data_IF_620915230866
#
_entry.id   IF_620915230866
#
_cell.length_a   1.000
_cell.length_b   1.000
_cell.length_c   1.000
_cell.angle_alpha   90.00
_cell.angle_beta   90.00
_cell.angle_gamma   90.00
#
_symmetry.space_group_name_H-M   'P 1'
#
loop_
_entity.id
_entity.type
_entity.pdbx_description
1 polymer ?
#
# COMPACT_ATOMS: atom_id res chain seq x y z
N UNK A 1 11.12 -18.80 25.71
CA UNK A 1 11.88 -20.30 25.07
C UNK A 1 11.19 -19.69 23.46
N UNK A 2 12.83 -19.26 23.02
CA UNK A 2 13.14 -18.99 21.73
C UNK A 2 12.87 -20.11 20.82
N UNK A 3 12.11 -20.42 19.99
CA UNK A 3 11.98 -21.45 18.93
C UNK A 3 12.76 -20.89 17.44
N UNK A 4 14.05 -21.24 17.22
CA UNK A 4 14.61 -20.79 16.88
C UNK A 4 14.09 -21.94 15.32
N UNK A 5 13.68 -21.44 14.12
CA UNK A 5 13.22 -22.00 13.35
C UNK A 5 14.19 -22.50 12.86
N UNK A 6 14.72 -23.48 11.96
CA UNK A 6 15.90 -24.03 11.62
C UNK A 6 16.30 -23.57 9.68
N UNK A 7 17.29 -23.25 9.57
CA UNK A 7 18.10 -22.62 8.95
C UNK A 7 17.57 -23.34 7.32
N UNK A 8 17.54 -24.88 7.42
CA UNK A 8 17.08 -25.66 6.15
C UNK A 8 15.39 -24.98 5.89
N UNK A 9 14.44 -24.36 6.21
CA UNK A 9 13.52 -24.02 6.08
C UNK A 9 13.66 -23.35 4.27
N UNK A 10 14.65 -21.93 4.94
CA UNK A 10 15.10 -20.70 3.99
C UNK A 10 15.61 -21.23 2.65
N UNK A 11 16.42 -22.74 2.36
CA UNK A 11 17.45 -23.02 1.76
C UNK A 11 16.36 -23.66 0.93
N UNK A 12 15.24 -23.98 1.21
CA UNK A 12 14.36 -25.20 0.53
C UNK A 12 13.51 -24.23 -0.26
N UNK A 13 13.19 -23.30 -0.16
CA UNK A 13 12.58 -22.23 -0.91
C UNK A 13 13.61 -21.58 -1.99
N UNK A 14 14.57 -21.23 -1.77
CA UNK A 14 15.52 -20.66 -2.67
C UNK A 14 15.49 -22.13 -4.00
N UNK A 15 15.96 -23.61 -3.33
CA UNK A 15 15.84 -24.15 -4.22
C UNK A 15 14.40 -24.81 -5.25
N UNK A 16 13.21 -24.55 -4.75
CA UNK A 16 12.59 -24.51 -5.35
C UNK A 16 12.34 -23.90 -7.22
N UNK A 17 12.38 -22.25 -6.47
CA UNK A 17 12.66 -21.79 -7.96
C UNK A 17 14.07 -21.71 -8.73
N UNK A 18 15.38 -22.53 -7.99
CA UNK A 18 16.82 -22.28 -8.63
C UNK A 18 16.95 -20.71 -8.90
N UNK A 19 16.80 -19.75 -8.40
CA UNK A 19 17.09 -18.28 -8.23
C UNK A 19 18.32 -18.40 -7.34
N UNK A 20 19.32 -17.82 -8.38
CA UNK A 20 20.35 -16.78 -7.70
C UNK A 20 19.87 -15.95 -7.43
N UNK A 21 20.47 -14.60 -6.05
CA UNK A 21 19.68 -13.93 -5.46
C UNK A 21 20.90 -13.16 -6.05
N UNK A 22 20.42 -11.93 -7.08
CA UNK A 22 21.36 -10.83 -7.21
C UNK A 22 22.09 -9.97 -6.33
N UNK A 23 23.14 -8.95 -6.39
CA UNK A 23 23.38 -8.67 -5.22
C UNK A 23 22.70 -7.06 -5.74
N UNK A 24 22.06 -6.95 -4.66
CA UNK A 24 20.92 -5.57 -4.70
C UNK A 24 21.90 -4.22 -4.25
N UNK A 25 22.22 -3.32 -5.05
CA UNK A 25 22.97 -2.08 -4.91
C UNK A 25 22.93 -1.65 -3.46
N UNK A 26 23.97 -1.31 -3.03
CA UNK A 26 24.12 -0.63 -2.03
C UNK A 26 23.14 0.53 -1.55
N UNK A 27 22.75 0.40 -0.28
CA UNK A 27 21.01 1.96 -0.39
C UNK A 27 22.05 2.82 -0.23
N UNK A 28 23.22 3.41 -0.06
CA UNK A 28 24.34 4.80 -0.40
C UNK A 28 23.98 4.81 -1.95
N UNK A 29 24.59 3.82 -2.78
CA UNK A 29 24.34 3.49 -4.23
C UNK A 29 22.55 4.28 -4.73
N UNK A 30 21.81 3.70 -4.23
CA UNK A 30 20.33 4.16 -4.27
C UNK A 30 19.78 5.17 -3.72
N UNK A 31 20.14 5.60 -2.82
CA UNK A 31 19.72 7.16 -2.03
C UNK A 31 20.69 8.08 -2.78
N UNK A 32 19.49 9.19 -3.49
CA UNK A 32 19.93 10.76 -3.78
C UNK A 32 20.87 11.04 -3.09
N UNK A 33 22.38 11.80 -3.94
CA UNK A 33 23.81 11.85 -3.01
C UNK A 33 23.14 13.05 -1.67
N UNK A 34 22.34 13.88 -2.25
CA UNK A 34 21.93 15.09 -1.17
C UNK A 34 21.31 14.46 -0.01
N UNK A 35 20.19 13.58 -0.30
CA UNK A 35 19.49 12.57 0.90
C UNK A 35 20.53 12.20 1.89
N UNK A 36 21.49 11.07 0.87
CA UNK A 36 22.15 10.34 2.05
C UNK A 36 23.39 11.42 2.73
N UNK A 37 23.33 12.66 2.44
CA UNK A 37 24.45 13.50 2.85
C UNK A 37 23.97 14.42 4.00
N UNK A 38 22.09 14.17 3.97
CA UNK A 38 21.11 15.30 4.57
C UNK A 38 21.77 15.05 6.06
N UNK A 39 21.75 15.95 6.88
CA UNK A 39 21.22 15.83 8.15
C UNK A 39 19.98 16.39 8.71
N UNK A 40 19.33 15.40 9.42
CA UNK A 40 17.93 15.18 9.67
C UNK A 40 17.40 16.61 10.26
N UNK A 41 16.30 17.29 10.39
CA UNK A 41 15.80 18.28 11.42
C UNK A 41 15.94 17.38 12.87
N UNK A 42 16.41 17.84 13.57
CA UNK A 42 16.25 17.60 15.03
C UNK A 42 15.25 18.65 15.83
N UNK A 43 14.72 17.94 16.64
CA UNK A 43 13.70 18.44 17.36
C UNK A 43 14.22 18.50 18.90
N UNK A 44 13.62 19.45 19.35
CA UNK A 44 14.42 19.75 20.68
C UNK A 44 14.42 18.42 21.93
N UNK A 45 12.75 17.44 21.61
CA UNK A 45 12.22 16.67 21.76
C UNK A 45 13.56 15.46 21.69
N UNK A 46 13.72 15.36 20.65
CA UNK A 46 14.64 14.16 19.84
C UNK A 46 16.32 14.69 20.88
N UNK A 47 16.24 15.65 21.05
CA UNK A 47 17.94 15.75 22.52
C UNK A 47 17.69 14.90 23.69
N UNK A 48 16.22 14.96 23.78
CA UNK A 48 15.69 14.57 25.38
C UNK A 48 15.45 13.11 25.75
N UNK A 49 17.05 12.52 25.56
CA UNK A 49 16.95 10.95 25.83
C UNK A 49 17.15 10.66 26.78
N UNK A 50 15.56 9.72 27.57
CA UNK A 50 15.79 9.66 28.29
C UNK A 50 15.12 10.13 30.12
N UNK A 51 15.08 11.29 30.01
CA UNK A 51 14.55 11.90 30.98
C UNK A 51 12.72 12.18 31.17
N UNK A 52 12.21 11.65 32.21
CA UNK A 52 11.01 12.37 32.21
C UNK A 52 10.34 13.75 32.57
N UNK A 53 9.79 14.82 31.15
CA UNK A 53 10.44 16.02 31.59
C UNK A 53 8.81 16.40 32.29
N UNK A 54 8.77 17.34 33.08
CA UNK A 54 7.41 17.86 33.72
C UNK A 54 6.98 19.67 32.93
N UNK A 55 8.21 20.28 32.57
CA UNK A 55 7.92 21.38 31.88
C UNK A 55 8.46 21.36 30.48
N UNK A 56 7.44 21.78 29.67
CA UNK A 56 8.12 21.84 27.91
C UNK A 56 8.23 23.40 27.66
N UNK A 57 9.43 23.86 27.52
CA UNK A 57 9.51 25.29 27.37
C UNK A 57 10.12 25.55 25.43
N UNK A 58 9.84 24.50 24.81
CA UNK A 58 11.38 23.80 24.04
C UNK A 58 10.97 24.26 22.39
N UNK A 59 9.22 24.35 21.98
CA UNK A 59 8.68 24.34 21.31
C UNK A 59 7.94 25.50 20.20
N UNK A 60 8.01 26.40 21.53
CA UNK A 60 7.29 27.89 21.11
C UNK A 60 5.68 27.58 21.20
N UNK A 61 5.39 26.85 21.66
CA UNK A 61 3.84 25.96 21.90
C UNK A 61 3.40 27.05 22.96
N UNK A 62 2.03 27.45 22.75
CA UNK A 62 1.10 27.86 23.22
C UNK A 62 0.42 26.83 24.75
N UNK A 63 0.70 26.84 26.21
CA UNK A 63 0.26 26.59 26.65
C UNK A 63 -0.82 26.18 27.26
N UNK A 64 -1.89 27.43 26.73
CA UNK A 64 -3.33 26.34 27.08
C UNK A 64 -4.01 25.70 26.03
N UNK A 65 -5.33 25.92 26.16
CA UNK A 65 -5.54 24.67 25.23
C UNK A 65 -5.63 23.19 25.06
N UNK A 66 -5.16 22.66 26.81
CA UNK A 66 -5.22 20.96 26.51
C UNK A 66 -6.44 20.29 25.91
N UNK A 67 -5.99 19.18 25.89
CA UNK A 67 -4.42 18.31 25.33
C UNK A 67 -4.07 18.61 23.86
N UNK A 68 -4.55 20.05 23.25
CA UNK A 68 -4.33 19.56 21.60
C UNK A 68 -3.49 20.86 21.72
N UNK A 69 -2.50 21.22 22.87
CA UNK A 69 -1.83 22.41 22.60
C UNK A 69 -0.25 22.19 21.98
N UNK A 70 0.19 20.99 22.02
CA UNK A 70 1.37 20.24 22.17
C UNK A 70 1.22 19.13 20.65
N UNK A 71 2.57 19.65 20.02
CA UNK A 71 3.10 18.82 18.90
C UNK A 71 3.10 17.31 19.34
N UNK A 72 2.94 16.68 18.36
CA UNK A 72 2.53 14.92 18.54
C UNK A 72 3.86 14.61 19.02
N UNK A 73 4.11 12.82 19.35
CA UNK A 73 5.22 12.54 19.19
C UNK A 73 5.83 12.09 17.90
N UNK A 74 7.32 12.76 17.72
CA UNK A 74 7.64 13.02 16.23
C UNK A 74 8.11 11.63 15.64
N UNK A 75 7.97 10.70 16.45
CA UNK A 75 8.73 8.90 16.26
C UNK A 75 7.39 7.91 16.34
N UNK A 76 6.43 8.35 16.97
CA UNK A 76 4.83 7.40 17.21
C UNK A 76 5.02 6.62 18.01
N UNK A 77 5.78 6.67 18.70
CA UNK A 77 6.35 5.17 19.77
C UNK A 77 5.39 4.18 20.29
N UNK A 78 4.77 4.68 20.82
CA UNK A 78 3.42 3.71 21.52
C UNK A 78 2.68 3.51 20.48
N UNK A 79 2.55 4.21 18.76
CA UNK A 79 1.73 3.66 18.48
C UNK A 79 2.62 2.56 17.19
N UNK A 80 3.83 2.71 17.00
CA UNK A 80 4.43 1.51 16.49
C UNK A 80 4.76 0.56 17.58
N UNK A 81 4.55 0.48 18.82
CA UNK A 81 4.79 -0.28 19.65
C UNK A 81 3.40 -1.17 19.52
N UNK A 82 2.36 -1.00 19.80
CA UNK A 82 0.92 -1.55 19.63
C UNK A 82 1.28 -2.07 18.30
N UNK A 83 1.40 -1.42 17.27
CA UNK A 83 1.76 -2.27 15.42
C UNK A 83 2.73 -3.14 15.64
N UNK A 84 3.71 -3.30 16.64
CA UNK A 84 5.20 -4.14 16.16
C UNK A 84 4.31 -5.40 16.54
N UNK A 85 3.29 -5.03 17.53
CA UNK A 85 2.58 -6.66 17.91
C UNK A 85 1.69 -7.52 17.31
N UNK A 86 0.89 -6.63 16.45
CA UNK A 86 0.01 -6.98 15.56
C UNK A 86 0.42 -7.54 14.43
N UNK A 87 1.48 -6.65 13.72
CA UNK A 87 1.96 -7.23 12.87
C UNK A 87 3.28 -7.72 12.65
N UNK A 88 3.19 -8.14 13.71
CA UNK A 88 5.05 -9.29 13.69
C UNK A 88 5.88 -8.25 13.72
N UNK A 89 6.45 -7.03 13.58
CA UNK A 89 7.36 -6.15 12.76
C UNK A 89 8.05 -5.40 14.01
N UNK A 90 9.50 -5.42 14.26
CA UNK A 90 10.22 -4.38 15.27
C UNK A 90 9.69 -3.16 14.62
N UNK A 91 9.42 -2.40 15.94
CA UNK A 91 8.90 -0.54 15.36
C UNK A 91 10.12 -0.12 15.04
N UNK A 92 11.19 -0.05 14.78
CA UNK A 92 12.62 -0.04 13.68
C UNK A 92 12.03 -0.20 12.63
N UNK A 93 11.55 -1.04 11.76
CA UNK A 93 11.09 -1.20 10.82
C UNK A 93 9.79 -0.67 10.13
N UNK A 94 9.43 0.05 10.90
CA UNK A 94 7.69 0.58 10.98
C UNK A 94 8.43 2.06 10.57
N UNK A 95 7.71 2.79 9.53
CA UNK A 95 7.56 3.92 8.83
C UNK A 95 6.13 4.67 9.07
N UNK A 96 5.43 5.84 9.67
CA UNK A 96 4.19 5.69 9.38
C UNK A 96 4.30 7.84 9.07
N UNK A 97 2.93 7.65 7.70
CA UNK A 97 2.52 8.99 7.18
C UNK A 97 1.27 8.95 7.08
N UNK A 98 0.91 10.20 6.00
CA UNK A 98 -0.57 10.59 6.25
C UNK A 98 -0.89 9.84 4.98
N UNK A 99 -1.30 8.46 5.15
CA UNK A 99 -2.01 7.38 4.02
C UNK A 99 -0.58 6.93 3.79
N UNK A 100 -0.55 5.90 3.32
CA UNK A 100 0.60 5.33 2.41
C UNK A 100 1.00 6.43 1.31
N UNK A 101 0.30 7.08 1.02
CA UNK A 101 1.06 8.22 -0.36
C UNK A 101 2.21 9.05 0.34
N UNK A 102 1.89 9.22 1.23
CA UNK A 102 3.07 10.36 1.82
C UNK A 102 4.22 9.29 1.68
N UNK A 103 4.55 7.97 2.29
CA UNK A 103 5.94 6.96 1.93
C UNK A 103 5.77 6.92 0.44
N UNK A 104 4.61 6.77 -0.22
CA UNK A 104 5.12 6.08 -1.80
C UNK A 104 5.97 7.73 -2.31
N UNK A 105 5.45 8.77 -1.78
CA UNK A 105 6.34 10.23 -2.32
C UNK A 105 7.57 9.99 -1.56
N UNK A 106 7.67 9.90 -0.46
CA UNK A 106 9.09 9.65 0.18
C UNK A 106 9.74 8.87 -0.65
N UNK A 107 9.47 7.65 -1.16
CA UNK A 107 10.85 7.09 -1.69
C UNK A 107 10.91 7.28 -3.38
N UNK A 108 10.01 7.89 -3.72
CA UNK A 108 10.92 9.22 -5.13
C UNK A 108 11.53 9.61 -4.46
N UNK A 109 11.04 10.71 -3.59
CA UNK A 109 12.13 11.80 -3.30
C UNK A 109 13.22 11.12 -2.83
N UNK A 110 13.59 10.40 -2.40
CA UNK A 110 14.73 9.65 -1.46
C UNK A 110 15.39 8.71 -2.58
N UNK A 111 14.75 8.16 -3.19
CA UNK A 111 16.01 7.48 -4.00
C UNK A 111 15.55 7.54 -5.32
N UNK A 112 14.42 8.95 -6.16
CA UNK A 112 15.09 8.73 -7.58
C UNK A 112 15.64 10.63 -7.82
N UNK A 113 16.68 10.40 -8.27
CA UNK A 113 17.24 11.93 -9.43
C UNK A 113 16.19 11.97 -10.11
N UNK A 114 15.94 13.72 -9.80
CA UNK A 114 14.88 14.30 -10.77
C UNK A 114 15.78 14.13 -12.00
N UNK A 115 14.79 14.31 -13.31
CA UNK A 115 15.21 14.15 -14.88
C UNK A 115 16.32 13.06 -15.10
N UNK A 116 16.45 12.24 -14.15
CA UNK A 116 17.80 11.36 -14.84
C UNK A 116 17.03 10.05 -14.39
N UNK A 117 16.44 9.48 -13.24
CA UNK A 117 15.96 8.12 -12.59
C UNK A 117 14.99 7.82 -13.01
N UNK A 118 14.44 6.45 -13.15
CA UNK A 118 13.15 5.83 -13.62
C UNK A 118 12.49 4.97 -12.71
N UNK A 119 11.32 4.74 -12.82
CA UNK A 119 10.44 3.61 -11.81
C UNK A 119 9.96 2.52 -12.85
N UNK A 120 9.87 1.76 -12.72
CA UNK A 120 9.42 0.59 -13.98
C UNK A 120 7.78 0.18 -12.88
N UNK A 121 6.78 0.24 -13.55
CA UNK A 121 5.73 -0.50 -12.50
C UNK A 121 4.63 -1.28 -13.97
N UNK A 122 3.76 -2.18 -12.88
CA UNK A 122 2.93 -2.82 -13.68
C UNK A 122 1.63 -2.09 -14.78
N UNK A 123 0.92 -2.31 -15.24
CA UNK A 123 -0.51 -1.33 -15.49
C UNK A 123 -1.28 -1.82 -16.26
N UNK A 124 -2.75 -2.56 -16.00
CA UNK A 124 -3.10 -0.83 -15.32
C UNK A 124 -2.57 -1.11 -13.49
N UNK A 125 -2.38 -0.02 -13.08
CA UNK A 125 -1.79 -0.32 -11.36
C UNK A 125 -2.86 1.10 -10.58
N UNK A 126 -2.20 1.30 -9.66
CA UNK A 126 -2.60 2.07 -8.82
C UNK A 126 -2.11 3.69 -9.00
N UNK A 127 -2.81 5.11 -9.77
CA UNK A 127 -2.40 5.57 -10.27
C UNK A 127 -1.97 6.84 -9.61
N UNK A 128 -1.56 6.69 -8.17
CA UNK A 128 -0.96 7.59 -7.39
C UNK A 128 0.84 7.48 -7.62
N UNK A 129 1.25 6.46 -7.88
CA UNK A 129 2.44 5.98 -8.40
C UNK A 129 3.00 6.84 -9.57
N UNK A 130 2.21 7.05 -10.65
CA UNK A 130 2.59 8.07 -12.09
C UNK A 130 2.43 9.50 -11.08
N UNK A 131 1.27 9.71 -10.78
CA UNK A 131 1.33 11.27 -10.47
C UNK A 131 2.55 11.68 -9.00
N UNK A 132 3.09 10.56 -8.34
CA UNK A 132 3.62 10.77 -7.57
C UNK A 132 5.24 10.80 -8.57
N UNK A 133 5.76 9.77 -9.99
CA UNK A 133 6.23 10.45 -10.26
C UNK A 133 6.54 11.63 -11.08
N UNK A 134 5.22 12.19 -11.74
CA UNK A 134 5.08 12.97 -12.72
C UNK A 134 5.77 13.98 -11.77
N UNK A 135 5.28 14.42 -10.41
CA UNK A 135 5.50 15.72 -9.77
C UNK A 135 6.95 15.59 -8.86
N UNK A 136 7.67 14.45 -9.20
CA UNK A 136 8.88 14.07 -8.85
C UNK A 136 9.82 14.43 -10.08
N UNK A 137 9.28 14.30 -11.23
CA UNK A 137 10.17 15.00 -12.42
C UNK A 137 10.84 13.37 -12.87
N UNK A 138 10.47 12.25 -12.40
CA UNK A 138 10.61 10.82 -12.41
C UNK A 138 9.85 10.00 -13.49
N UNK A 139 11.17 9.42 -14.68
CA UNK A 139 10.07 8.60 -15.44
C UNK A 139 9.49 7.58 -15.14
N UNK A 140 8.26 7.42 -15.54
CA UNK A 140 7.22 6.48 -15.48
C UNK A 140 6.98 5.42 -16.30
N UNK A 141 7.31 4.01 -15.96
CA UNK A 141 7.34 3.23 -17.47
C UNK A 141 6.50 1.77 -16.68
N UNK A 142 5.92 1.69 -17.82
CA UNK A 142 4.73 1.12 -17.76
C UNK A 142 4.72 -0.66 -18.54
N UNK A 143 4.37 -1.58 -17.54
CA UNK A 143 4.52 -2.64 -18.16
C UNK A 143 3.33 -3.66 -18.11
N UNK A 144 2.72 -3.68 -19.33
CA UNK A 144 0.96 -4.16 -19.32
C UNK A 144 1.06 -5.78 -18.78
N UNK A 145 -0.38 -5.63 -17.69
CA UNK A 145 -0.59 -6.64 -17.22
C UNK A 145 -0.72 -8.13 -18.62
N UNK A 146 -1.40 -9.09 -18.54
CA UNK A 146 -2.02 -10.06 -19.21
C UNK A 146 -3.17 -10.09 -18.82
N UNK A 147 -3.86 -11.02 -19.70
CA UNK A 147 -5.49 -10.78 -19.74
C UNK A 147 -6.31 -11.76 -18.52
N UNK A 148 -5.58 -12.03 -17.95
CA UNK A 148 -5.91 -12.48 -16.46
C UNK A 148 -5.69 -11.57 -15.23
N UNK A 149 -4.83 -10.25 -15.57
CA UNK A 149 -4.31 -9.29 -14.41
C UNK A 149 -2.66 -9.91 -13.94
N UNK A 150 -2.60 -10.48 -14.93
CA UNK A 150 -1.09 -11.30 -13.69
C UNK A 150 -0.15 -10.38 -14.38
N UNK A 151 1.42 -10.27 -14.09
CA UNK A 151 2.44 -9.83 -14.57
C UNK A 151 3.59 -10.79 -15.18
N UNK A 152 4.31 -10.95 -15.56
CA UNK A 152 5.85 -11.73 -15.85
C UNK A 152 7.03 -10.33 -15.65
N UNK A 153 7.54 -10.97 -14.95
CA UNK A 153 9.01 -10.76 -14.02
C UNK A 153 9.95 -10.58 -15.32
N UNK A 154 10.06 -11.09 -16.08
CA UNK A 154 11.00 -11.00 -16.75
C UNK A 154 10.77 -10.02 -18.15
N UNK A 155 9.52 -9.78 -18.13
CA UNK A 155 9.13 -8.50 -19.00
C UNK A 155 9.26 -7.59 -17.98
N UNK A 156 8.82 -7.29 -16.79
CA UNK A 156 9.09 -6.50 -15.57
C UNK A 156 10.41 -6.29 -15.41
N UNK A 157 11.56 -6.77 -15.46
CA UNK A 157 12.77 -6.70 -15.31
C UNK A 157 13.44 -6.32 -16.93
N UNK A 158 13.02 -6.58 -17.83
CA UNK A 158 13.69 -6.29 -19.40
C UNK A 158 13.42 -4.54 -19.32
N UNK A 159 12.26 -4.23 -18.77
CA UNK A 159 11.84 -2.26 -18.67
C UNK A 159 12.80 -1.80 -17.82
N UNK A 160 13.52 -2.41 -16.95
CA UNK A 160 14.75 -1.92 -16.34
C UNK A 160 15.85 -1.26 -17.02
N UNK A 161 16.64 -0.46 -16.45
CA UNK A 161 17.99 -0.12 -16.65
C UNK A 161 18.73 0.14 -15.57
N UNK A 162 20.17 0.71 -15.59
CA UNK A 162 21.01 1.01 -14.62
C UNK A 162 20.59 2.75 -13.74
N UNK A 163 19.88 3.32 -14.77
CA UNK A 163 18.82 4.76 -13.49
C UNK A 163 17.30 4.11 -13.24
N UNK A 164 17.05 2.35 -13.14
CA UNK A 164 15.62 2.17 -12.68
C UNK A 164 16.33 1.85 -10.77
N UNK A 165 15.32 2.81 -10.32
CA UNK A 165 15.34 3.00 -8.75
C UNK A 165 14.55 2.06 -8.02
N UNK A 166 13.52 2.03 -8.51
CA UNK A 166 11.92 1.36 -8.05
C UNK A 166 11.14 0.50 -8.40
N UNK A 167 10.79 -0.49 -8.36
CA UNK A 167 9.71 -1.13 -9.26
C UNK A 167 8.44 -1.04 -8.06
N UNK A 168 7.21 -0.47 -8.62
CA UNK A 168 5.98 -0.61 -8.39
C UNK A 168 5.20 -1.75 -8.36
N UNK A 169 4.48 -2.41 -7.09
CA UNK A 169 3.67 -4.27 -7.32
C UNK A 169 2.20 -3.59 -6.52
N UNK A 170 1.58 -4.21 -7.15
CA UNK A 170 0.45 -3.78 -5.65
C UNK A 170 -0.53 -5.02 -5.85
N UNK A 171 -0.40 -5.61 -4.95
CA UNK A 171 -1.35 -7.23 -4.62
C UNK A 171 -2.01 -7.07 -3.22
N UNK A 172 -3.07 -7.44 -2.85
CA UNK A 172 -3.95 -6.98 -4.67
C UNK A 172 -4.14 -6.05 -5.26
N UNK A 173 -3.98 -6.34 -6.92
CA UNK A 173 -3.83 -4.71 -7.86
C UNK A 173 -4.96 -4.08 -7.47
N UNK A 174 -5.49 -2.44 -7.69
CA UNK A 174 -6.17 -1.78 -8.00
C UNK A 174 -5.75 -1.26 -9.32
N UNK A 175 -6.75 -1.45 -10.48
CA UNK A 175 -8.27 -1.66 -10.18
C UNK A 175 -8.97 -3.23 -10.89
N UNK A 176 -7.89 -3.83 -9.90
CA UNK A 176 -8.23 -5.46 -10.95
C UNK A 176 -9.13 -6.48 -10.07
N UNK A 177 -8.51 -6.02 -8.79
CA UNK A 177 -8.73 -6.49 -7.74
C UNK A 177 -7.88 -7.91 -7.12
N UNK A 178 -7.24 -8.98 -8.24
CA UNK A 178 -6.36 -9.86 -7.73
C UNK A 178 -5.89 -10.12 -6.76
N UNK A 179 -4.99 -10.50 -6.46
CA UNK A 179 -3.69 -11.09 -5.92
C UNK A 179 -2.72 -11.25 -7.36
N UNK A 180 -1.31 -10.48 -7.23
CA UNK A 180 -0.37 -10.82 -8.19
C UNK A 180 0.44 -12.56 -7.53
N UNK A 181 0.73 -13.45 -8.49
CA UNK A 181 1.49 -14.29 -8.33
C UNK A 181 2.77 -14.18 -7.72
N UNK A 182 2.62 -14.68 -6.16
CA UNK A 182 3.98 -14.91 -5.17
C UNK A 182 4.83 -15.16 -6.06
N UNK A 183 5.24 -16.21 -6.93
CA UNK A 183 6.11 -16.81 -7.53
C UNK A 183 6.92 -15.58 -8.06
N UNK A 184 5.94 -14.78 -9.12
CA UNK A 184 6.85 -13.63 -10.24
C UNK A 184 7.12 -12.09 -9.30
N UNK A 185 6.91 -12.35 -7.82
CA UNK A 185 6.96 -11.23 -6.92
C UNK A 185 8.45 -11.29 -6.55
N UNK A 186 8.53 -13.09 -6.14
CA UNK A 186 10.05 -13.45 -5.36
C UNK A 186 10.72 -13.03 -6.63
N UNK A 187 10.65 -13.47 -7.83
CA UNK A 187 11.24 -13.45 -9.08
C UNK A 187 12.02 -12.06 -9.06
N UNK A 188 11.23 -10.70 -8.89
CA UNK A 188 11.40 -9.51 -8.94
C UNK A 188 12.50 -9.16 -7.81
N UNK A 189 12.02 -9.92 -6.52
CA UNK A 189 12.99 -9.39 -5.22
C UNK A 189 14.18 -9.91 -5.56
N UNK A 190 14.38 -11.42 -6.26
CA UNK A 190 15.62 -11.83 -6.09
C UNK A 190 16.69 -11.21 -7.33
N UNK A 191 16.00 -10.39 -8.60
CA UNK A 191 16.74 -10.05 -9.43
C UNK A 191 17.00 -8.81 -9.82
N UNK A 192 16.04 -7.76 -8.75
CA UNK A 192 16.36 -6.54 -9.41
C UNK A 192 17.15 -5.90 -8.42
N UNK A 193 18.60 -5.31 -9.03
CA UNK A 193 19.56 -4.74 -7.97
C UNK A 193 18.95 -3.26 -7.42
N UNK A 194 17.90 -2.71 -7.72
CA UNK A 194 17.22 -1.80 -6.73
C UNK A 194 15.84 -2.01 -5.74
N UNK A 195 15.36 -1.14 -5.18
CA UNK A 195 13.99 -1.29 -4.39
C UNK A 195 12.74 -1.84 -4.92
N UNK A 196 12.21 -2.58 -4.57
CA UNK A 196 10.98 -3.22 -5.02
C UNK A 196 9.50 -2.67 -3.85
N UNK A 197 8.84 -1.91 -4.32
CA UNK A 197 7.51 -1.10 -3.90
C UNK A 197 6.57 -2.36 -3.94
N UNK A 198 6.18 -3.02 -2.60
CA UNK A 198 4.49 -3.93 -2.65
C UNK A 198 3.43 -3.11 -1.94
N UNK A 199 2.53 -2.55 -2.63
CA UNK A 199 1.52 -2.36 -2.23
C UNK A 199 0.23 -3.15 -1.79
N UNK A 200 0.44 -3.28 -0.32
CA UNK A 200 -0.43 -4.22 0.37
C UNK A 200 -2.12 -3.63 0.87
N UNK A 201 -2.37 -2.63 -0.06
CA UNK A 201 -3.35 -2.16 0.89
C UNK A 201 -4.51 -2.71 1.25
N UNK A 202 -4.89 -3.85 0.28
CA UNK A 202 -6.26 -4.65 0.30
C UNK A 202 -5.83 -5.89 0.82
N UNK A 203 -4.01 -5.71 1.19
CA UNK A 203 -3.95 -7.53 1.88
C UNK A 203 -4.63 -8.07 2.90
N UNK A 204 -5.48 -7.49 3.82
CA UNK A 204 -6.37 -7.77 4.59
C UNK A 204 -7.58 -8.39 4.52
N UNK A 205 -7.59 -8.52 3.06
CA UNK A 205 -9.16 -9.34 2.14
C UNK A 205 -8.66 -10.61 1.32
N UNK A 206 -6.81 -10.59 1.23
CA UNK A 206 -6.64 -11.70 0.93
C UNK A 206 -6.51 -12.72 1.18
N UNK A 207 -5.98 -13.86 0.88
CA UNK A 207 -5.92 -15.27 1.64
C UNK A 207 -4.40 -15.38 1.14
N UNK A 208 -3.56 -14.92 0.78
CA UNK A 208 -2.47 -14.93 1.10
C UNK A 208 -1.44 -14.42 1.80
N UNK A 209 -0.70 -14.79 2.63
CA UNK A 209 0.07 -14.23 3.46
C UNK A 209 0.71 -13.23 2.75
N UNK A 210 0.59 -11.97 3.58
CA UNK A 210 1.53 -11.06 3.69
C UNK A 210 3.14 -11.14 3.55
N UNK A 211 3.80 -10.29 2.47
CA UNK A 211 5.26 -10.53 2.40
C UNK A 211 6.10 -9.39 3.62
N UNK A 212 5.14 -9.43 4.59
CA UNK A 212 5.93 -8.55 6.18
C UNK A 212 6.27 -9.95 6.54
N UNK A 213 5.73 -11.53 6.39
CA UNK A 213 6.55 -12.31 6.95
C UNK A 213 7.71 -12.81 6.48
N UNK A 214 8.08 -12.23 5.13
CA UNK A 214 9.41 -12.27 4.73
C UNK A 214 10.29 -11.28 4.19
N UNK A 215 9.90 -9.81 5.15
CA UNK A 215 11.21 -8.80 5.22
C UNK A 215 12.59 -8.77 5.11
N UNK A 216 12.59 -9.74 6.64
CA UNK A 216 14.37 -10.30 6.51
C UNK A 216 14.86 -10.64 5.52
N UNK A 217 14.00 -11.89 4.46
CA UNK A 217 14.85 -12.46 3.68
C UNK A 217 15.10 -11.30 2.33
N UNK A 218 14.67 -9.96 2.01
CA UNK A 218 14.37 -9.21 1.18
C UNK A 218 14.90 -7.92 1.77
N UNK A 219 16.57 -7.79 1.21
CA UNK A 219 16.61 -6.34 1.82
C UNK A 219 16.28 -5.16 0.89
N UNK A 220 15.64 -5.65 -0.27
CA UNK A 220 15.45 -4.44 -1.23
C UNK A 220 13.51 -4.59 -1.01
N UNK A 221 12.88 -5.43 -0.49
CA UNK A 221 11.13 -4.78 -0.13
C UNK A 221 11.02 -4.00 0.75
N UNK A 222 10.02 -3.31 -0.22
CA UNK A 222 9.31 -2.04 0.76
C UNK A 222 7.70 -2.31 0.77
N UNK A 223 7.09 -2.54 1.47
CA UNK A 223 5.90 -3.13 1.84
C UNK A 223 5.11 -2.41 2.39
N UNK A 224 3.80 -1.73 1.52
CA UNK A 224 2.89 -0.70 2.23
C UNK A 224 2.01 -1.31 2.60
N UNK A 225 0.90 -0.68 3.93
CA UNK A 225 -0.12 -0.93 4.23
C UNK A 225 -1.10 0.48 4.59
N UNK A 226 -2.21 0.19 4.79
CA UNK A 226 -2.86 1.44 5.25
C UNK A 226 -3.66 0.93 6.18
N UNK A 227 -4.40 2.26 7.14
CA UNK A 227 -5.82 2.13 7.67
C UNK A 227 -7.23 2.17 7.08
N UNK A 228 -6.85 2.90 5.71
CA UNK A 228 -8.01 3.19 5.10
C UNK A 228 -8.80 2.28 4.31
N UNK A 229 -8.55 1.36 4.33
CA UNK A 229 -9.85 -0.20 3.45
C UNK A 229 -10.32 -0.81 4.68
N UNK A 230 -9.19 -2.43 5.04
CA UNK A 230 -9.74 -3.04 5.94
C UNK A 230 -9.93 -2.46 7.76
N UNK A 231 -9.10 -1.56 8.06
CA UNK A 231 -9.41 -1.09 9.26
C UNK A 231 -10.49 0.37 9.42
N UNK A 232 -10.96 0.26 7.90
CA UNK A 232 -12.63 1.19 8.14
C UNK A 232 -12.23 3.08 8.38
N UNK A 233 -10.92 3.01 8.37
CA UNK A 233 -9.87 4.60 8.53
C UNK A 233 -9.61 5.31 8.02
N UNK A 234 -10.25 5.45 7.01
CA UNK A 234 -9.91 6.12 5.50
C UNK A 234 -9.88 8.11 6.12
N UNK A 235 -10.89 8.43 6.83
CA UNK A 235 -10.89 9.60 7.20
C UNK A 235 -9.32 10.25 8.42
N UNK A 236 -8.93 8.94 8.99
CA UNK A 236 -7.67 9.41 9.75
C UNK A 236 -6.43 9.93 8.83
N UNK A 237 -6.25 9.85 7.44
CA UNK A 237 -4.89 9.28 6.68
C UNK A 237 -3.98 8.78 7.56
N UNK A 238 -3.86 7.72 7.73
CA UNK A 238 -2.99 7.12 8.59
C UNK A 238 -2.27 5.28 7.45
N UNK A 239 -1.33 5.57 6.82
CA UNK A 239 -0.77 4.56 6.63
C UNK A 239 0.75 4.37 6.45
N UNK A 240 1.66 2.99 6.45
CA UNK A 240 2.31 2.64 6.96
C UNK A 240 3.43 2.22 5.57
N UNK A 241 4.75 1.90 5.74
CA UNK A 241 5.88 1.45 4.93
C UNK A 241 6.61 0.58 6.29
N UNK A 242 6.91 -0.71 5.56
CA UNK A 242 7.34 -1.26 6.30
C UNK A 242 8.54 -2.17 5.68
N UNK A 243 9.84 -1.92 6.09
CA UNK A 243 11.60 -2.47 5.13
C UNK A 243 12.48 -2.51 6.59
N UNK A 244 13.61 -2.74 5.51
CA UNK A 244 14.81 -3.03 6.70
C UNK A 244 15.35 -1.02 7.42
N UNK A 245 15.52 -1.87 8.62
CA UNK A 245 15.66 -0.48 9.38
C UNK A 245 16.09 0.55 9.16
N UNK A 246 17.55 0.51 7.85
CA UNK A 246 18.05 1.31 7.07
C UNK A 246 17.46 2.29 5.90
N UNK A 247 16.64 1.71 5.69
CA UNK A 247 15.50 1.75 4.67
C UNK A 247 14.43 2.83 5.38
N UNK A 248 14.33 2.60 6.64
CA UNK A 248 13.35 3.87 7.56
C UNK A 248 13.71 4.22 7.75
N UNK A 249 15.51 4.16 8.26
CA UNK A 249 16.17 5.80 8.62
C UNK A 249 15.88 6.69 7.32
N UNK A 250 16.36 6.52 6.47
CA UNK A 250 15.96 7.29 5.03
C UNK A 250 14.92 7.61 5.30
N UNK A 251 13.85 7.56 5.05
CA UNK A 251 12.17 7.85 5.13
C UNK A 251 12.43 8.75 6.44
N UNK A 252 12.68 8.48 7.49
CA UNK A 252 12.59 9.06 8.41
C UNK A 252 13.43 10.46 8.69
N UNK A 253 14.03 10.44 8.14
CA UNK A 253 15.32 12.05 7.50
C UNK A 253 14.93 12.65 6.59
N UNK A 254 13.82 12.23 6.27
CA UNK A 254 13.06 13.32 5.45
C UNK A 254 11.60 13.33 5.15
N UNK A 255 11.00 13.06 5.91
CA UNK A 255 9.57 13.51 6.55
C UNK A 255 10.22 14.72 7.22
N UNK A 256 8.34 15.35 7.12
CA UNK A 256 8.36 16.59 8.15
C UNK A 256 8.10 15.93 9.64
N UNK A 257 8.86 16.67 10.79
CA UNK A 257 9.06 16.24 12.18
C UNK A 257 7.39 15.18 12.57
N UNK A 258 6.45 16.01 12.36
CA UNK A 258 5.36 15.65 13.56
C UNK A 258 4.52 15.63 12.34
N UNK A 259 4.76 14.54 11.12
CA UNK A 259 3.91 14.12 9.69
C UNK A 259 2.39 14.07 10.18
N UNK A 260 2.48 13.00 11.70
CA UNK A 260 1.66 12.57 12.06
C UNK A 260 0.77 13.15 12.85
N UNK A 261 -0.48 13.39 13.09
CA UNK A 261 -1.06 14.42 14.16
C UNK A 261 -1.03 13.47 15.35
N UNK A 262 -1.37 14.45 15.91
CA UNK A 262 -1.88 13.76 17.94
C UNK A 262 -3.59 13.22 17.42
N UNK A 263 -4.45 13.55 16.32
CA UNK A 263 -5.82 12.76 16.72
C UNK A 263 -5.99 11.44 15.76
N UNK A 264 -5.39 11.48 14.88
CA UNK A 264 -4.75 10.64 13.88
C UNK A 264 -3.73 9.37 14.49
N UNK A 265 -2.74 9.95 15.98
CA UNK A 265 -2.19 8.80 16.56
C UNK A 265 -3.40 8.25 17.58
N UNK A 266 -4.36 8.92 18.45
CA UNK A 266 -5.03 8.42 19.26
C UNK A 266 -6.38 7.73 18.89
N UNK A 267 -6.26 7.85 17.24
CA UNK A 267 -7.36 7.37 17.10
C UNK A 267 -7.15 5.72 16.60
N UNK A 268 -5.99 6.27 15.61
CA UNK A 268 -5.45 4.68 15.29
C UNK A 268 -5.13 4.21 16.35
N UNK A 269 -4.54 4.17 17.30
CA UNK A 269 -4.28 3.33 19.24
C UNK A 269 -5.59 2.48 19.32
N UNK A 270 -6.78 3.63 19.27
CA UNK A 270 -8.14 3.22 19.78
C UNK A 270 -8.63 1.94 19.12
N UNK A 271 -8.00 2.14 17.37
CA UNK A 271 -8.65 1.13 16.46
C UNK A 271 -7.87 -0.15 16.89
N UNK A 272 -6.40 -0.08 17.09
CA UNK A 272 -5.46 -1.35 17.37
C UNK A 272 -6.01 -2.39 18.39
N UNK A 273 -6.45 -1.62 19.25
CA UNK A 273 -7.08 -2.17 20.83
C UNK A 273 -8.87 -2.95 20.39
N UNK A 274 -9.24 -2.70 19.18
CA UNK A 274 -9.89 -3.33 18.58
C UNK A 274 -10.11 -4.23 17.40
N UNK A 275 -8.80 -4.87 17.11
CA UNK A 275 -8.26 -5.30 15.84
C UNK A 275 -9.17 -6.84 15.96
N UNK A 276 -9.47 -7.39 16.69
CA UNK A 276 -11.22 -8.44 16.55
C UNK A 276 -12.18 -8.09 15.65
N UNK A 277 -12.52 -6.82 15.90
CA UNK A 277 -13.46 -6.13 15.26
C UNK A 277 -13.35 -5.83 13.75
N UNK A 278 -12.02 -5.67 13.25
CA UNK A 278 -11.88 -5.59 12.12
C UNK A 278 -11.42 -7.10 11.55
N UNK A 279 -11.16 -8.02 12.46
CA UNK A 279 -11.30 -9.14 11.66
C UNK A 279 -12.86 -9.50 10.94
N UNK A 280 -13.70 -9.21 12.26
CA UNK A 280 -15.09 -9.57 11.80
C UNK A 280 -15.61 -8.58 10.45
N UNK A 281 -15.14 -7.35 10.18
CA UNK A 281 -15.75 -6.80 9.23
C UNK A 281 -15.13 -7.21 7.86
N UNK A 282 -13.48 -7.70 8.10
CA UNK A 282 -13.01 -8.12 6.95
C UNK A 282 -13.85 -9.64 6.25
N UNK A 283 -14.33 -10.53 7.16
CA UNK A 283 -15.19 -11.76 7.42
C UNK A 283 -16.32 -11.45 6.33
N UNK A 284 -16.96 -10.23 7.15
CA UNK A 284 -18.27 -9.95 6.45
C UNK A 284 -18.22 -9.30 4.99
N UNK A 285 -17.43 -8.91 4.46
CA UNK A 285 -17.06 -7.68 3.92
C UNK A 285 -16.60 -8.80 2.33
N UNK A 286 -15.93 -10.23 3.00
CA UNK A 286 -15.84 -11.25 1.75
C UNK A 286 -17.15 -12.03 1.88
N UNK A 287 -17.82 -12.18 2.45
CA UNK A 287 -19.21 -12.77 2.38
C UNK A 287 -20.40 -12.15 1.26
N UNK A 288 -19.90 -10.80 1.56
CA UNK A 288 -20.62 -9.27 1.03
C UNK A 288 -20.04 -9.51 -0.60
N UNK A 289 -18.86 -9.27 -0.53
CA UNK A 289 -18.22 -10.11 -2.29
C UNK A 289 -18.62 -10.87 -2.79
N UNK A 290 -18.63 -11.85 -2.21
CA UNK A 290 -19.07 -13.20 -2.82
C UNK A 290 -20.24 -13.05 -3.09
N UNK A 291 -21.40 -12.90 -2.25
CA UNK A 291 -22.69 -12.50 -2.36
C UNK A 291 -22.79 -11.76 -3.46
N UNK A 292 -22.15 -10.40 -3.90
CA UNK A 292 -22.42 -9.16 -5.02
C UNK A 292 -21.84 -10.10 -6.31
N UNK A 293 -20.79 -11.09 -6.21
CA UNK A 293 -20.21 -11.09 -7.30
C UNK A 293 -21.68 -11.97 -8.13
N UNK A 294 -22.11 -13.31 -7.14
CA UNK A 294 -23.21 -14.13 -7.64
C UNK A 294 -24.45 -13.09 -8.39
N UNK A 295 -24.39 -12.04 -7.64
CA UNK A 295 -25.50 -11.44 -8.06
C UNK A 295 -25.63 -10.98 -9.80
N UNK A 296 -24.24 -10.19 -9.65
CA UNK A 296 -23.78 -9.61 -11.05
C UNK A 296 -23.66 -10.10 -12.04
N UNK A 297 -23.02 -12.05 -11.56
CA UNK A 297 -23.69 -13.01 -13.10
C UNK A 297 -24.76 -12.97 -13.54
N UNK A 298 -25.84 -12.53 -12.65
CA UNK A 298 -27.30 -13.26 -13.24
C UNK A 298 -27.68 -11.80 -13.97
N UNK A 299 -27.24 -10.77 -14.00
CA UNK A 299 -27.19 -9.12 -14.43
C UNK A 299 -27.19 -9.08 -15.76
N UNK A 300 -28.21 -9.14 -16.95
CA UNK A 300 -27.82 -8.89 -18.15
C UNK A 300 -27.03 -8.01 -19.11
N UNK A 301 -26.74 -7.07 -17.89
CA UNK A 301 -25.36 -5.92 -18.65
C UNK A 301 -24.31 -6.60 -18.25
N UNK A 302 -23.98 -7.47 -17.66
CA UNK A 302 -22.91 -8.13 -17.21
C UNK A 302 -22.25 -9.34 -18.20
N UNK A 303 -21.00 -8.41 -18.94
CA UNK A 303 -20.40 -9.29 -19.50
C UNK A 303 -19.42 -10.45 -19.35
N UNK A 304 -18.64 -10.00 -17.80
CA UNK A 304 -17.69 -11.00 -17.31
C UNK A 304 -17.15 -10.08 -15.71
N UNK A 305 -16.94 -11.11 -15.18
CA UNK A 305 -16.84 -10.92 -13.53
C UNK A 305 -15.06 -11.22 -13.46
N UNK A 306 -14.48 -10.41 -12.87
CA UNK A 306 -13.00 -10.59 -12.77
C UNK A 306 -12.58 -11.03 -11.61
N UNK A 307 -11.96 -12.35 -10.75
CA UNK A 307 -11.62 -12.74 -9.91
C UNK A 307 -10.77 -11.53 -8.90
N UNK A 308 -11.55 -11.57 -7.33
CA UNK A 308 -10.92 -10.39 -6.56
C UNK A 308 -10.61 -10.76 -5.29
N UNK A 309 -9.56 -10.41 -4.66
CA UNK A 309 -8.71 -10.70 -3.53
C UNK A 309 -9.17 -9.25 -2.32
N UNK A 310 -9.70 -8.71 -3.13
CA UNK A 310 -10.22 -7.25 -2.17
C UNK A 310 -11.37 -6.93 -1.99
N UNK A 311 -12.08 -5.89 -1.07
CA UNK A 311 -12.61 -4.97 -0.61
C UNK A 311 -13.51 -4.52 -2.29
N UNK A 312 -13.41 -4.65 -3.19
CA UNK A 312 -14.36 -4.58 -4.60
C UNK A 312 -13.50 -5.43 -5.46
N UNK A 313 -14.62 -5.67 -6.83
CA UNK A 313 -14.39 -6.54 -7.58
C UNK A 313 -14.38 -5.70 -9.13
N UNK A 314 -13.90 -5.65 -9.91
CA UNK A 314 -13.74 -5.33 -11.67
C UNK A 314 -14.85 -6.28 -12.36
N UNK A 315 -15.84 -5.45 -12.98
CA UNK A 315 -16.59 -6.27 -13.81
C UNK A 315 -16.52 -5.50 -15.09
N UNK A 316 -16.55 -6.34 -16.49
CA UNK A 316 -16.58 -5.99 -17.23
C UNK A 316 -18.59 -5.99 -17.51
N UNK A 317 -19.02 -5.10 -18.57
CA UNK A 317 -20.56 -4.60 -19.00
C UNK A 317 -20.53 -4.26 -20.16
N UNK A 318 -21.79 -4.15 -20.51
CA UNK A 318 -22.01 -3.95 -22.31
C UNK A 318 -22.03 -2.49 -22.49
N UNK A 319 -22.25 -1.49 -21.35
CA UNK A 319 -21.57 0.24 -21.78
C UNK A 319 -21.10 0.58 -20.16
N UNK A 320 -19.98 0.28 -19.73
CA UNK A 320 -19.36 1.04 -19.00
C UNK A 320 -19.86 2.79 -18.74
N UNK A 321 -20.12 3.16 -19.67
CA UNK A 321 -20.29 5.07 -19.66
C UNK A 321 -21.93 5.35 -19.43
N UNK A 322 -22.45 4.31 -20.14
CA UNK A 322 -23.82 4.48 -19.97
C UNK A 322 -24.50 4.07 -18.53
N UNK A 323 -24.06 2.69 -18.07
CA UNK A 323 -24.75 2.54 -17.13
C UNK A 323 -24.04 3.12 -15.61
N UNK A 324 -22.91 3.64 -15.84
CA UNK A 324 -22.02 4.73 -14.57
C UNK A 324 -22.92 5.95 -14.94
N UNK A 325 -23.57 6.37 -16.27
CA UNK A 325 -24.46 7.52 -16.08
C UNK A 325 -25.28 7.42 -15.00
N UNK A 326 -26.59 6.45 -15.62
CA UNK A 326 -27.27 5.69 -15.14
C UNK A 326 -27.21 5.71 -13.44
N UNK A 327 -26.35 5.08 -13.13
CA UNK A 327 -26.46 4.93 -11.45
C UNK A 327 -25.93 6.18 -10.96
N UNK A 328 -25.22 7.11 -11.20
CA UNK A 328 -25.43 8.62 -10.80
C UNK A 328 -26.36 8.71 -10.57
N UNK A 329 -27.40 8.96 -11.53
CA UNK A 329 -28.43 9.46 -11.93
C UNK A 329 -29.87 9.18 -10.44
N UNK A 330 -29.41 7.33 -10.48
CA UNK A 330 -30.20 6.95 -9.19
C UNK A 330 -29.30 7.16 -7.97
N UNK A 331 -28.29 8.18 -7.62
CA UNK A 331 -27.62 8.16 -6.81
C UNK A 331 -26.83 7.28 -6.28
N UNK A 332 -26.29 6.57 -7.07
CA UNK A 332 -25.23 5.23 -6.65
C UNK A 332 -23.60 5.71 -7.03
N UNK A 333 -22.84 5.74 -6.77
CA UNK A 333 -21.42 5.86 -7.34
C UNK A 333 -20.58 4.72 -7.42
N UNK A 334 -20.13 4.32 -8.24
CA UNK A 334 -19.17 3.34 -8.40
C UNK A 334 -18.02 3.94 -9.42
N UNK A 335 -17.07 3.53 -9.73
CA UNK A 335 -15.92 3.98 -10.35
C UNK A 335 -15.89 3.18 -12.25
N UNK A 336 -15.90 4.02 -12.89
CA UNK A 336 -15.44 3.71 -14.15
C UNK A 336 -14.28 3.73 -14.77
N UNK A 337 -13.97 2.35 -15.21
CA UNK A 337 -12.59 2.25 -15.45
C UNK A 337 -12.30 2.00 -17.38
N UNK A 338 -13.29 2.29 -17.95
CA UNK A 338 -13.15 2.20 -19.26
C UNK A 338 -12.25 2.77 -20.00
N UNK A 339 -11.57 3.66 -19.46
CA UNK A 339 -10.41 4.77 -20.19
C UNK A 339 -8.98 3.90 -19.86
N UNK A 340 -8.64 3.18 -18.56
CA UNK A 340 -8.05 2.02 -17.94
C UNK A 340 -7.28 0.88 -18.76
N UNK A 341 -6.14 1.26 -18.95
CA UNK A 341 -5.90 0.01 -20.13
C UNK A 341 -5.99 -0.99 -19.78
N UNK A 342 -6.51 -2.04 -20.32
CA UNK A 342 -7.24 -3.65 -20.20
C UNK A 342 -8.59 -3.58 -19.57
N UNK A 343 -9.00 -2.32 -19.38
CA UNK A 343 -10.20 -2.13 -18.50
C UNK A 343 -11.49 -1.36 -19.51
N UNK A 344 -11.41 -1.44 -20.53
CA UNK A 344 -12.52 -1.31 -21.62
C UNK A 344 -13.32 -2.02 -21.18
N UNK A 345 -14.92 -1.02 -20.83
CA UNK A 345 -16.08 -1.46 -20.41
C UNK A 345 -15.91 -1.84 -19.27
N UNK A 346 -15.22 -1.74 -18.12
CA UNK A 346 -15.19 -2.05 -16.93
C UNK A 346 -15.99 -1.30 -15.99
N UNK A 347 -16.24 -1.59 -14.76
CA UNK A 347 -16.68 -0.60 -13.73
C UNK A 347 -15.90 -1.54 -12.58
N UNK A 348 -15.59 -0.70 -11.43
CA UNK A 348 -14.74 -1.25 -10.20
C UNK A 348 -16.41 -1.05 -9.06
N UNK A 349 -16.88 -1.88 -8.82
CA UNK A 349 -17.45 -2.13 -7.70
C UNK A 349 -16.99 -2.13 -6.39
N UNK A 350 -17.24 -0.69 -5.77
CA UNK A 350 -16.59 -1.33 -3.81
C UNK A 350 -17.26 -2.44 -2.97
N UNK A 351 -17.42 -3.64 -2.42
CA UNK A 351 -18.35 -4.40 -1.49
C UNK A 351 -18.56 -3.20 -0.69
N UNK A 352 -20.02 -2.88 -0.22
CA UNK A 352 -20.43 -1.93 0.70
C UNK A 352 -21.32 -2.90 1.59
N UNK A 353 -22.40 -2.34 2.63
CA UNK A 353 -23.28 -2.92 3.38
C UNK A 353 -24.16 -4.21 2.37
N UNK A 354 -25.12 -4.79 3.45
CA UNK A 354 -25.96 -5.67 2.52
C UNK A 354 -27.22 -4.66 2.24
N UNK A 355 -27.66 -3.85 2.72
CA UNK A 355 -28.34 -2.76 2.00
C UNK A 355 -27.90 -1.86 0.84
N UNK A 356 -26.31 -0.97 0.90
CA UNK A 356 -25.95 -0.82 -0.32
C UNK A 356 -25.72 -1.89 -1.27
N UNK A 357 -25.60 -2.62 -1.34
CA UNK A 357 -25.21 -3.85 -1.98
C UNK A 357 -26.55 -4.09 -3.01
N UNK A 358 -27.60 -4.43 -2.29
CA UNK A 358 -29.37 -4.84 -2.39
C UNK A 358 -29.72 -3.14 -3.45
N UNK A 359 -28.84 -2.29 -2.71
CA UNK A 359 -29.38 -0.85 -3.53
C UNK A 359 -28.93 -1.08 -4.97
N UNK A 360 -27.57 -1.22 -4.85
CA UNK A 360 -26.94 -1.52 -5.81
C UNK A 360 -28.02 -1.97 -7.36
N UNK A 361 -27.91 -3.19 -6.96
CA UNK A 361 -28.40 -4.72 -7.27
C UNK A 361 -30.23 -4.22 -7.61
N UNK A 362 -30.91 -3.18 -7.48
CA UNK A 362 -31.71 -3.10 -7.43
C UNK A 362 -32.15 -2.14 -8.77
N UNK A 363 -30.92 -1.51 -8.35
CA UNK A 363 -31.18 -0.15 -9.86
C UNK A 363 -30.35 -0.88 -11.09
N UNK A 364 -29.46 -1.78 -11.28
CA UNK A 364 -28.76 -2.43 -12.15
C UNK A 364 -30.14 -3.32 -12.56
N UNK A 365 -30.86 -3.84 -12.06
CA UNK A 365 -32.08 -4.69 -12.35
C UNK A 365 -33.49 -4.09 -13.05
N UNK A 366 -33.16 -2.64 -13.04
CA UNK A 366 -34.28 -1.53 -13.80
C UNK A 366 -34.02 -1.23 -14.68
N UNK A 367 -32.33 -1.32 -14.86
CA UNK A 367 -31.62 -0.85 -16.21
C UNK A 367 -31.95 -0.83 -17.43
N UNK A 368 -32.57 -0.54 -18.27
CA UNK A 368 -32.84 -0.65 -19.76
C UNK A 368 -31.67 -0.01 -20.89
N UNK A 369 -31.58 -1.19 -21.66
CA UNK A 369 -30.26 -0.85 -22.48
C UNK A 369 -30.93 0.06 -23.70
#
# INVERSE_FOLDING_TARGET
MHIKMPSQFVSKQFKIYNLKLKEVKTLQELTRPNIWKLKPYSSARDEYKGVTASVFLDANENPYNTPHNRYPDPMQCELKTLLSKIKKVSPEHIFLGNGSDEAIDLVFRAFCEPGKDNVVAIDPTYGMYQVCADVNNVEYRKVLLDDDFQFSANKLLAATDEHTKLIFLCSPNNPTGNDLLRSEIVKVLCQFEGLVMLDEAYNDFSQAPSFLEELDKYPNLVVFQTFSKAWGCAAIRLGMAFASKEIIDILSKIKYPYNVNQLTQQQAISMLHKHYEIERWVKTLKEERDYLEAEFEKLPCTIQLFPSDANFFLVKVTDAVKIYNYLVGEGIIVRNRHTVSLCCNCLRVTVGTRVENDTLLAALKKYQE
#
